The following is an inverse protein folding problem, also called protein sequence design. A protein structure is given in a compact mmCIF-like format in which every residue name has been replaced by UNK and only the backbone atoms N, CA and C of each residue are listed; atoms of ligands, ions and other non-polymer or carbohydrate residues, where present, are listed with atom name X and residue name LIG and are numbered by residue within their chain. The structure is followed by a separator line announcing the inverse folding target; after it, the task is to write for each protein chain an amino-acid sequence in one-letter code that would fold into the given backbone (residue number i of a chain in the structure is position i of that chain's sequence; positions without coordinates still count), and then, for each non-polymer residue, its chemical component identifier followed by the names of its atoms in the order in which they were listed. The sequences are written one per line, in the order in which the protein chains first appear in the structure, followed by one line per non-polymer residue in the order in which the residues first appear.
data_IF_837145930831
#
_entry.id   IF_837145930831
#
_cell.length_a   1.000
_cell.length_b   1.000
_cell.length_c   1.000
_cell.angle_alpha   90.00
_cell.angle_beta   90.00
_cell.angle_gamma   90.00
#
_symmetry.space_group_name_H-M   'P 1'
#
loop_
_entity.id
_entity.type
_entity.pdbx_description
1 polymer ?
#
# COMPACT_ATOMS: atom_id res chain seq x y z
N UNK A 1 -35.99 29.10 4.84
CA UNK A 1 -35.86 30.07 5.83
C UNK A 1 -34.88 28.97 7.03
N UNK A 2 -35.01 27.81 7.51
CA UNK A 2 -34.14 27.05 8.56
C UNK A 2 -32.79 27.54 7.38
N UNK A 3 -32.75 26.45 6.57
CA UNK A 3 -31.47 26.39 6.06
C UNK A 3 -30.96 27.71 5.47
N UNK A 4 -31.41 28.76 5.14
CA UNK A 4 -31.02 29.89 4.63
C UNK A 4 -30.37 30.18 5.65
N UNK A 5 -30.87 30.12 7.28
CA UNK A 5 -29.99 30.85 8.31
C UNK A 5 -28.76 29.89 8.25
N UNK A 6 -28.99 28.44 8.86
CA UNK A 6 -27.75 27.53 8.95
C UNK A 6 -26.61 27.94 7.88
N UNK A 7 -26.93 28.20 6.55
CA UNK A 7 -25.71 28.72 5.69
C UNK A 7 -25.29 30.16 6.08
N UNK A 8 -26.05 31.21 6.24
CA UNK A 8 -25.16 32.66 6.80
C UNK A 8 -24.69 32.58 8.11
N UNK A 9 -24.90 31.11 9.13
CA UNK A 9 -24.04 31.01 10.42
C UNK A 9 -23.05 30.37 9.97
N UNK A 10 -23.02 29.49 8.97
CA UNK A 10 -21.62 28.69 8.55
C UNK A 10 -20.72 29.87 8.27
N UNK A 11 -21.02 30.75 7.49
CA UNK A 11 -20.39 31.92 6.41
C UNK A 11 -19.76 32.90 7.36
N UNK A 12 -20.46 33.02 8.33
CA UNK A 12 -19.94 34.00 9.67
C UNK A 12 -18.60 33.13 10.57
N UNK A 13 -18.93 32.01 10.42
CA UNK A 13 -17.67 31.15 11.29
C UNK A 13 -16.56 31.15 10.40
N UNK A 14 -16.59 30.60 9.17
CA UNK A 14 -15.98 30.71 8.34
C UNK A 14 -14.78 31.92 8.19
N UNK A 15 -15.81 33.15 7.98
CA UNK A 15 -15.23 34.21 7.83
C UNK A 15 -14.20 34.94 9.17
N UNK A 16 -14.96 34.25 10.27
CA UNK A 16 -14.33 34.65 11.70
C UNK A 16 -12.85 33.93 11.31
N UNK A 17 -12.84 32.68 11.05
CA UNK A 17 -11.55 31.65 11.01
C UNK A 17 -10.79 32.46 9.88
N UNK A 18 -11.11 32.87 9.41
CA UNK A 18 -10.26 33.23 7.40
C UNK A 18 -9.36 34.42 8.51
N UNK A 19 -10.44 35.71 9.16
CA UNK A 19 -9.75 36.91 9.78
C UNK A 19 -9.00 36.22 10.98
N UNK A 20 -9.19 35.58 11.85
CA UNK A 20 -8.44 35.12 12.99
C UNK A 20 -7.09 34.09 12.08
N UNK A 21 -7.71 33.65 11.38
CA UNK A 21 -6.20 32.76 10.53
C UNK A 21 -5.00 33.83 9.63
N UNK A 22 -5.62 34.93 9.56
CA UNK A 22 -4.52 35.86 8.55
C UNK A 22 -4.37 36.81 9.82
N UNK A 23 -4.36 37.20 10.37
CA UNK A 23 -4.36 37.94 11.61
C UNK A 23 -2.93 37.73 12.25
N UNK A 24 -3.02 35.68 12.43
CA UNK A 24 -2.48 35.18 13.81
C UNK A 24 -1.22 34.99 12.56
N UNK A 25 -1.13 34.51 11.34
CA UNK A 25 -0.30 34.52 10.35
C UNK A 25 0.74 35.98 10.00
N UNK A 26 -0.36 37.06 10.48
CA UNK A 26 0.30 38.60 10.48
C UNK A 26 1.35 38.79 11.66
N UNK A 27 0.87 38.32 13.23
CA UNK A 27 1.63 38.58 14.00
C UNK A 27 2.67 37.68 14.21
N UNK A 28 2.90 36.51 13.72
CA UNK A 28 4.10 35.20 13.67
C UNK A 28 4.67 36.02 12.69
N UNK A 29 4.72 36.68 11.72
CA UNK A 29 5.44 37.27 10.72
C UNK A 29 6.06 38.78 11.50
N UNK A 30 5.17 39.14 11.58
CA UNK A 30 5.92 40.75 12.74
C UNK A 30 6.93 40.23 13.43
N UNK A 31 6.97 39.11 14.33
CA UNK A 31 7.25 38.90 15.46
C UNK A 31 8.54 37.86 15.06
N UNK A 32 8.55 38.09 13.71
CA UNK A 32 9.95 36.70 13.07
C UNK A 32 9.74 35.50 13.26
N UNK A 33 8.86 34.99 14.21
CA UNK A 33 8.26 33.49 14.32
C UNK A 33 9.27 32.19 13.46
N UNK A 34 10.57 32.12 13.87
CA UNK A 34 11.42 30.83 12.89
C UNK A 34 11.57 31.67 11.83
N UNK A 35 11.83 33.06 11.74
CA UNK A 35 12.54 33.69 10.61
C UNK A 35 11.10 34.27 9.60
N UNK A 36 9.86 34.09 9.98
CA UNK A 36 8.82 34.45 9.67
C UNK A 36 8.68 33.63 8.23
N UNK A 37 7.08 33.98 7.73
CA UNK A 37 6.83 33.03 6.51
C UNK A 37 5.91 32.52 6.57
N UNK A 38 4.89 32.62 7.58
CA UNK A 38 3.52 31.85 7.90
C UNK A 38 2.56 32.43 6.87
N UNK A 39 1.77 31.74 6.46
CA UNK A 39 0.64 31.64 6.04
C UNK A 39 -0.93 30.85 6.51
N UNK A 40 -1.92 31.32 6.54
CA UNK A 40 -2.87 30.95 6.65
C UNK A 40 -3.51 29.55 5.48
N UNK A 41 -4.34 28.80 5.73
CA UNK A 41 -5.10 28.07 4.96
C UNK A 41 -6.68 27.92 5.24
N UNK A 42 -7.23 28.72 4.28
CA UNK A 42 -9.23 28.70 4.42
C UNK A 42 -9.15 26.98 4.55
N UNK A 43 -9.82 26.01 5.45
CA UNK A 43 -10.37 25.02 5.58
C UNK A 43 -12.00 24.88 5.54
N UNK A 44 -12.30 24.21 4.64
CA UNK A 44 -14.05 24.22 4.31
C UNK A 44 -14.30 23.36 5.52
N UNK A 45 -14.29 23.81 6.41
CA UNK A 45 -14.79 22.81 7.77
C UNK A 45 -16.27 24.22 8.09
N UNK A 46 -16.97 22.82 8.95
CA UNK A 46 -18.36 23.14 9.47
C UNK A 46 -18.55 23.84 10.81
N UNK A 47 -16.98 24.55 11.22
CA UNK A 47 -16.52 24.85 12.32
C UNK A 47 -15.44 26.22 11.86
N UNK A 48 -15.16 26.60 13.31
CA UNK A 48 -14.05 27.57 13.30
C UNK A 48 -12.77 26.41 12.92
N UNK A 49 -12.03 26.83 11.67
CA UNK A 49 -11.07 25.64 11.89
C UNK A 49 -9.91 26.78 11.02
N UNK A 50 -8.33 26.67 12.26
CA UNK A 50 -7.43 27.69 11.06
C UNK A 50 -6.35 26.71 10.89
N UNK A 51 -5.87 26.69 9.98
CA UNK A 51 -4.76 26.11 9.71
C UNK A 51 -3.20 27.31 9.49
N UNK A 52 -2.06 26.88 10.22
CA UNK A 52 -1.18 27.98 9.91
C UNK A 52 -0.05 27.49 9.38
N UNK A 53 0.79 27.36 8.06
CA UNK A 53 1.53 26.76 7.77
C UNK A 53 2.79 28.02 7.20
N UNK A 54 4.17 26.75 7.21
CA UNK A 54 5.02 27.53 7.11
C UNK A 54 5.87 26.70 5.69
N UNK A 55 7.05 27.16 5.24
CA UNK A 55 7.52 26.98 4.22
C UNK A 55 8.27 25.72 4.75
N UNK A 56 8.73 26.05 5.39
CA UNK A 56 9.45 24.89 6.04
C UNK A 56 8.85 23.55 6.48
N UNK A 57 7.96 23.53 6.31
CA UNK A 57 7.01 22.16 6.87
C UNK A 57 6.18 22.14 8.06
N UNK A 58 6.56 23.46 8.83
CA UNK A 58 5.92 23.83 10.38
C UNK A 58 4.37 24.34 9.67
N UNK A 59 3.10 23.55 10.97
CA UNK A 59 2.28 23.44 10.81
C UNK A 59 1.56 23.77 12.11
N UNK A 60 0.44 24.61 12.26
CA UNK A 60 -0.09 25.06 13.79
C UNK A 60 -1.69 24.89 13.08
N UNK A 61 -2.92 23.95 14.16
CA UNK A 61 -4.04 24.03 14.06
C UNK A 61 -4.41 24.90 14.81
N UNK A 62 -5.89 25.18 14.48
CA UNK A 62 -6.63 26.09 15.90
C UNK A 62 -8.07 25.24 15.34
N UNK A 63 -8.71 24.36 16.35
CA UNK A 63 -10.34 23.76 15.92
C UNK A 63 -11.31 24.67 17.26
N UNK A 64 -12.27 24.45 17.15
CA UNK A 64 -13.48 23.86 17.83
C UNK A 64 -13.88 23.03 18.06
N UNK A 65 -13.46 22.51 19.43
CA UNK A 65 -14.08 21.27 19.51
C UNK A 65 -15.35 20.73 19.92
N UNK A 66 -15.89 21.03 19.11
CA UNK A 66 -17.70 20.83 19.45
C UNK A 66 -18.78 21.45 19.84
N UNK A 67 -19.93 21.81 18.86
CA UNK A 67 -20.54 22.85 18.31
C UNK A 67 -22.51 22.55 19.64
N UNK A 68 -21.43 21.38 20.40
CA UNK A 68 -22.66 21.51 22.00
C UNK A 68 -22.21 21.83 23.11
N UNK A 69 -20.93 22.17 23.31
CA UNK A 69 -20.53 22.59 24.25
C UNK A 69 -20.81 24.24 24.42
N UNK A 70 -21.64 24.42 25.65
CA UNK A 70 -21.94 25.27 26.30
C UNK A 70 -21.41 26.38 27.38
N UNK A 71 -21.54 27.31 27.47
CA UNK A 71 -20.45 28.56 28.58
C UNK A 71 -19.65 28.72 28.09
N UNK A 72 -18.74 28.77 28.83
CA UNK A 72 -17.38 29.22 28.68
C UNK A 72 -16.44 28.04 28.06
N UNK A 73 -16.52 26.81 27.98
CA UNK A 73 -15.97 25.87 27.53
C UNK A 73 -16.67 25.90 25.88
N UNK A 74 -17.71 26.42 25.55
CA UNK A 74 -17.72 26.89 24.10
C UNK A 74 -17.34 28.09 23.51
N UNK A 75 -16.37 29.10 24.64
CA UNK A 75 -15.83 29.77 23.61
C UNK A 75 -14.50 29.57 23.45
N UNK A 76 -13.85 28.48 23.59
CA UNK A 76 -12.37 28.26 23.56
C UNK A 76 -12.16 27.15 22.20
N UNK A 77 -10.86 27.56 21.82
CA UNK A 77 -9.73 26.87 20.77
C UNK A 77 -9.08 25.95 21.09
N UNK A 78 -9.02 24.91 20.81
CA UNK A 78 -7.86 23.87 21.17
C UNK A 78 -7.01 24.21 20.02
N UNK A 79 -5.49 24.30 20.08
CA UNK A 79 -4.34 24.87 19.49
C UNK A 79 -3.27 23.31 19.55
N UNK A 80 -3.35 23.10 18.21
CA UNK A 80 -2.43 21.75 18.25
C UNK A 80 -1.31 22.54 16.94
N UNK A 81 -0.17 20.98 16.80
CA UNK A 81 0.79 21.37 16.16
C UNK A 81 0.33 20.36 15.21
N UNK A 82 1.13 20.50 13.83
CA UNK A 82 1.20 19.44 12.87
C UNK A 82 2.32 18.61 12.28
N UNK A 83 1.92 17.50 12.38
CA UNK A 83 3.29 16.69 12.08
C UNK A 83 3.08 15.65 10.80
N UNK A 84 3.82 15.31 9.74
CA UNK A 84 4.02 14.68 8.80
C UNK A 84 3.04 13.46 9.28
N UNK A 85 2.62 12.94 8.01
CA UNK A 85 1.60 11.64 8.27
C UNK A 85 2.30 10.45 8.63
N UNK A 86 1.69 9.94 9.50
CA UNK A 86 2.62 8.30 10.35
C UNK A 86 3.29 8.89 11.25
N UNK A 87 3.79 10.04 11.49
CA UNK A 87 4.57 10.32 12.99
C UNK A 87 3.76 9.75 13.87
N UNK A 88 4.45 8.82 14.84
CA UNK A 88 4.22 8.26 16.48
C UNK A 88 5.17 8.39 17.79
N UNK A 89 6.24 9.24 17.28
CA UNK A 89 6.92 9.85 17.89
C UNK A 89 6.26 10.86 19.22
N UNK A 90 6.75 12.06 19.95
CA UNK A 90 6.07 12.72 21.46
C UNK A 90 5.84 13.73 20.75
N UNK A 91 4.35 13.94 20.65
CA UNK A 91 4.19 15.49 20.01
C UNK A 91 4.13 16.45 21.41
N UNK A 92 4.43 17.85 21.04
CA UNK A 92 3.60 18.83 21.83
C UNK A 92 2.16 19.01 22.37
N UNK A 93 2.10 19.29 23.67
CA UNK A 93 0.58 19.23 24.22
C UNK A 93 0.17 19.96 23.76
N UNK A 94 -1.18 19.60 23.14
CA UNK A 94 -1.97 21.10 22.84
C UNK A 94 -2.58 21.55 23.98
N UNK A 95 -2.91 22.85 23.64
CA UNK A 95 -3.34 23.99 24.45
C UNK A 95 -4.68 24.26 24.41
N UNK A 96 -4.91 25.15 24.99
CA UNK A 96 -6.62 25.98 24.63
C UNK A 96 -6.46 27.36 24.91
N UNK A 97 -7.01 28.03 23.63
CA UNK A 97 -7.35 29.76 23.54
C UNK A 97 -8.66 30.21 23.87
N UNK A 98 -8.60 31.09 23.96
CA UNK A 98 -10.39 31.70 24.21
C UNK A 98 -10.23 32.54 23.29
N UNK A 99 -11.70 32.25 22.88
CA UNK A 99 -11.75 33.09 20.89
C UNK A 99 -12.27 34.40 21.24
N UNK A 100 -12.75 35.07 22.00
CA UNK A 100 -12.97 36.64 22.91
C UNK A 100 -11.82 37.18 22.81
N UNK A 101 -10.26 36.59 22.53
CA UNK A 101 -9.10 37.29 23.24
C UNK A 101 -8.49 38.10 22.53
N UNK A 102 -7.74 39.24 22.60
CA UNK A 102 -6.89 39.54 21.41
C UNK A 102 -6.45 38.36 20.68
N UNK A 103 -6.27 39.56 19.24
CA UNK A 103 -5.33 38.12 18.27
C UNK A 103 -4.01 37.99 18.48
N UNK A 104 -3.42 39.32 18.80
CA UNK A 104 -2.15 39.64 19.38
C UNK A 104 -1.78 38.66 20.52
N UNK A 105 -2.39 38.64 21.53
CA UNK A 105 -2.10 38.03 22.42
C UNK A 105 -2.67 36.47 22.87
N UNK A 106 -3.72 36.31 21.37
CA UNK A 106 -3.61 35.15 21.53
C UNK A 106 -2.17 34.07 20.77
N UNK A 107 -2.02 34.91 19.38
CA UNK A 107 -0.65 34.46 19.18
C UNK A 107 0.69 34.19 20.43
N UNK A 108 0.39 35.16 21.16
CA UNK A 108 1.92 35.39 22.00
C UNK A 108 1.69 34.21 23.07
N UNK A 109 0.15 33.77 23.47
CA UNK A 109 0.18 32.85 24.23
C UNK A 109 0.58 31.24 23.56
N UNK A 110 0.12 31.20 22.02
CA UNK A 110 0.67 30.07 21.21
C UNK A 110 2.15 29.89 20.96
N UNK A 111 2.85 31.08 20.70
CA UNK A 111 4.60 31.07 20.76
C UNK A 111 5.03 30.81 22.24
N UNK A 112 4.47 31.49 23.25
CA UNK A 112 4.84 30.79 24.47
C UNK A 112 4.68 29.43 24.92
N UNK A 113 3.31 28.79 24.74
CA UNK A 113 2.87 27.66 25.11
C UNK A 113 2.94 26.64 24.16
N UNK A 114 2.91 26.34 23.10
CA UNK A 114 3.21 25.32 22.48
C UNK A 114 4.26 25.56 21.78
N UNK A 115 4.67 26.13 20.66
CA UNK A 115 6.04 26.57 19.77
C UNK A 115 7.10 25.77 20.59
N UNK A 116 7.53 26.02 21.78
CA UNK A 116 8.56 25.55 22.36
C UNK A 116 8.71 23.54 22.19
N UNK A 117 7.69 22.94 22.59
CA UNK A 117 7.98 21.63 22.66
C UNK A 117 7.59 21.35 21.40
N UNK A 118 6.86 21.78 20.56
CA UNK A 118 6.19 21.99 18.81
C UNK A 118 8.20 21.71 18.04
N UNK A 119 8.79 22.99 18.69
CA UNK A 119 9.97 22.97 17.52
C UNK A 119 10.97 22.08 18.29
N UNK A 120 11.16 21.24 19.62
CA UNK A 120 11.57 20.48 20.50
C UNK A 120 11.55 19.13 19.75
N UNK A 121 10.44 18.49 18.94
CA UNK A 121 10.08 17.19 18.72
C UNK A 121 10.09 17.72 16.72
N UNK A 122 9.34 18.65 16.23
CA UNK A 122 9.14 18.77 14.41
C UNK A 122 10.61 18.58 13.66
N UNK A 123 11.65 18.40 13.91
CA UNK A 123 12.67 17.92 13.24
C UNK A 123 12.89 16.46 12.97
N UNK A 124 12.95 16.16 14.39
CA UNK A 124 12.87 14.64 14.26
C UNK A 124 11.41 14.08 13.70
N UNK A 125 10.46 14.12 13.28
CA UNK A 125 9.43 13.93 13.01
C UNK A 125 9.38 14.60 11.26
N UNK A 126 10.16 15.52 10.83
CA UNK A 126 10.62 15.68 9.30
C UNK A 126 11.41 14.77 8.87
N UNK A 127 12.25 14.58 9.60
CA UNK A 127 13.48 13.54 9.30
C UNK A 127 12.91 12.43 8.91
N UNK A 128 11.87 11.53 10.02
CA UNK A 128 11.37 10.57 10.09
C UNK A 128 10.22 10.25 8.80
N UNK A 129 9.97 11.34 8.29
CA UNK A 129 9.07 10.84 6.94
C UNK A 129 9.71 11.27 5.74
N UNK A 130 11.06 11.66 5.80
CA UNK A 130 11.95 11.65 4.49
C UNK A 130 12.37 10.61 4.11
N UNK A 131 13.04 10.25 5.24
CA UNK A 131 12.94 8.54 5.12
C UNK A 131 11.62 7.86 5.31
N UNK A 132 11.10 7.92 5.23
CA UNK A 132 9.50 7.15 5.13
C UNK A 132 9.50 7.50 3.26
N UNK A 133 9.50 8.47 3.26
CA UNK A 133 9.41 8.79 2.01
C UNK A 133 10.19 8.42 0.41
N UNK A 134 11.49 8.38 1.02
CA UNK A 134 12.72 7.66 0.52
C UNK A 134 12.33 6.06 0.16
N UNK A 135 12.25 5.07 1.29
CA UNK A 135 11.42 4.00 1.72
C UNK A 135 10.46 3.91 0.45
N UNK A 136 9.23 4.40 0.51
CA UNK A 136 8.05 4.49 -0.32
C UNK A 136 8.64 4.69 -1.84
N UNK A 137 9.27 5.46 -2.06
CA UNK A 137 9.69 5.86 -3.12
C UNK A 137 10.80 4.43 -3.97
N UNK A 138 11.42 3.55 -2.70
CA UNK A 138 12.08 2.96 -3.20
C UNK A 138 11.30 1.13 -3.63
N UNK A 139 10.09 1.09 -2.75
CA UNK A 139 8.95 0.08 -2.93
C UNK A 139 8.46 0.35 -4.27
N UNK A 140 7.92 1.42 -4.35
CA UNK A 140 6.97 2.36 -5.33
C UNK A 140 7.93 1.51 -6.74
N UNK A 141 9.52 2.02 -6.66
CA UNK A 141 10.18 1.46 -8.26
C UNK A 141 10.36 0.14 -8.45
N UNK A 142 10.66 -0.74 -6.94
CA UNK A 142 11.03 -2.02 -6.63
C UNK A 142 9.47 -2.61 -7.44
N UNK A 143 8.23 -2.20 -6.95
CA UNK A 143 7.14 -3.46 -7.34
C UNK A 143 7.06 -3.20 -8.84
N UNK A 144 7.36 -1.88 -9.41
CA UNK A 144 7.38 -1.66 -11.00
C UNK A 144 8.02 -2.26 -11.32
N UNK A 145 9.43 -3.11 -11.01
CA UNK A 145 10.11 -3.14 -11.81
C UNK A 145 9.80 -5.41 -11.73
N UNK A 146 8.83 -5.44 -10.63
CA UNK A 146 8.46 -6.72 -10.47
C UNK A 146 6.95 -7.01 -11.24
N UNK A 147 6.39 -5.75 -11.05
CA UNK A 147 5.00 -5.88 -12.50
C UNK A 147 5.61 -6.31 -14.02
N UNK A 148 6.71 -5.57 -14.72
CA UNK A 148 7.27 -5.80 -15.33
C UNK A 148 7.85 -6.88 -15.51
N UNK A 149 8.27 -7.83 -14.96
CA UNK A 149 9.21 -9.16 -14.50
C UNK A 149 7.86 -10.25 -14.46
N UNK A 150 6.77 -10.23 -13.72
CA UNK A 150 6.04 -10.89 -13.29
C UNK A 150 4.79 -10.30 -13.61
N UNK A 151 4.38 -10.30 -14.68
CA UNK A 151 3.07 -9.94 -15.56
C UNK A 151 1.81 -10.72 -14.57
N UNK A 152 0.99 -9.84 -13.98
CA UNK A 152 -0.14 -10.22 -13.04
C UNK A 152 0.13 -10.55 -11.58
N UNK A 153 1.17 -9.84 -11.21
CA UNK A 153 1.10 -9.46 -9.79
C UNK A 153 0.58 -9.02 -9.08
N UNK A 154 -0.07 -9.42 -8.02
CA UNK A 154 -1.49 -8.69 -6.99
C UNK A 154 -0.95 -8.13 -5.60
N UNK A 155 -1.19 -7.75 -4.99
CA UNK A 155 -1.59 -6.97 -3.16
C UNK A 155 -2.24 -8.87 -2.82
N UNK A 156 -1.88 -8.45 -1.71
CA UNK A 156 -2.43 -9.89 -0.56
C UNK A 156 -4.40 -9.64 -0.62
N UNK A 157 -5.04 -10.95 -0.62
CA UNK A 157 -6.27 -10.93 -1.42
C UNK A 157 -6.92 -10.45 -2.75
N UNK A 158 -6.14 -11.05 -3.55
CA UNK A 158 -6.46 -10.88 -5.10
C UNK A 158 -6.79 -9.27 -5.36
N UNK A 159 -7.07 -8.32 -4.31
CA UNK A 159 -7.33 -6.45 -5.53
C UNK A 159 -6.00 -6.41 -6.14
N UNK A 160 -6.58 -6.05 -7.23
CA UNK A 160 -5.42 -5.84 -8.07
C UNK A 160 -4.16 -4.90 -7.98
N UNK A 161 -2.84 -5.34 -8.04
CA UNK A 161 -1.81 -4.46 -7.80
C UNK A 161 -1.71 -3.33 -7.91
N UNK A 162 -2.53 -2.34 -8.84
CA UNK A 162 -2.07 -0.51 -9.27
C UNK A 162 -2.83 -0.09 -8.00
N UNK A 163 -3.15 -0.45 -6.87
CA UNK A 163 -4.22 0.10 -6.05
C UNK A 163 -2.99 0.58 -4.51
N UNK A 164 -1.93 -0.21 -4.58
CA UNK A 164 -0.60 0.73 -3.73
C UNK A 164 0.22 0.21 -4.54
N UNK A 165 1.10 0.75 -5.19
CA UNK A 165 2.73 0.48 -5.48
C UNK A 165 3.62 0.39 -4.17
N UNK A 166 3.03 1.33 -3.20
CA UNK A 166 4.10 1.25 -2.16
C UNK A 166 3.70 0.01 -1.17
N UNK A 167 3.70 -1.19 -1.36
CA UNK A 167 3.34 -2.49 -0.60
C UNK A 167 4.59 -3.62 -0.56
N UNK A 168 4.67 -3.72 0.14
CA UNK A 168 6.11 -4.78 0.75
C UNK A 168 5.80 -6.34 0.57
N UNK A 169 4.52 -6.58 0.24
CA UNK A 169 4.10 -8.10 -0.45
C UNK A 169 3.38 -7.67 -1.52
N UNK A 170 3.92 -8.76 -2.33
CA UNK A 170 3.39 -8.76 -3.56
C UNK A 170 3.19 -10.40 -3.95
N UNK A 171 2.42 -10.78 -4.70
CA UNK A 171 1.50 -12.28 -4.82
C UNK A 171 1.36 -12.43 -6.28
N UNK A 172 1.96 -13.35 -6.81
CA UNK A 172 1.41 -13.83 -8.69
C UNK A 172 1.26 -15.13 -8.52
N UNK A 173 0.06 -15.57 -9.21
CA UNK A 173 0.03 -16.85 -10.18
C UNK A 173 -0.31 -16.25 -11.55
N UNK A 174 0.68 -17.25 -12.05
CA UNK A 174 0.72 -17.86 -13.31
C UNK A 174 -0.12 -18.85 -13.71
N UNK A 175 -1.51 -18.54 -14.16
CA UNK A 175 -2.27 -19.10 -15.20
C UNK A 175 -2.30 -18.43 -16.26
N UNK A 176 -2.82 -19.12 -17.10
CA UNK A 176 -3.63 -18.25 -18.52
C UNK A 176 -4.73 -17.61 -17.65
N UNK A 177 -4.49 -16.09 -17.52
CA UNK A 177 -6.14 -15.38 -17.78
C UNK A 177 -7.29 -15.66 -18.57
N UNK A 178 -7.49 -16.81 -18.59
CA UNK A 178 -8.70 -17.18 -18.45
C UNK A 178 -9.79 -16.01 -17.76
N UNK A 179 -10.37 -15.37 -18.32
CA UNK A 179 -11.06 -13.75 -18.39
C UNK A 179 -11.42 -14.41 -16.74
N UNK A 180 -11.54 -13.74 -15.62
CA UNK A 180 -12.84 -14.15 -15.10
C UNK A 180 -13.91 -13.06 -16.19
N UNK A 181 -14.47 -14.05 -16.87
CA UNK A 181 -15.91 -14.07 -17.42
C UNK A 181 -16.94 -13.28 -15.72
N UNK A 182 -16.74 -12.21 -15.68
CA UNK A 182 -17.76 -11.68 -14.59
C UNK A 182 -19.33 -12.21 -15.13
N UNK A 183 -19.52 -13.43 -14.78
CA UNK A 183 -21.11 -13.44 -15.06
C UNK A 183 -21.70 -12.54 -15.21
N UNK A 184 -22.55 -11.74 -16.06
CA UNK A 184 -23.40 -10.73 -15.41
C UNK A 184 -24.55 -11.09 -14.16
N UNK A 185 -24.16 -10.60 -13.38
CA UNK A 185 -25.46 -10.65 -12.19
C UNK A 185 -26.50 -10.04 -12.92
N UNK A 186 -26.88 -10.89 -13.66
CA UNK A 186 -28.69 -10.75 -14.27
C UNK A 186 -28.98 -10.46 -12.80
N UNK A 187 -29.82 -9.34 -12.40
CA UNK A 187 -30.90 -9.30 -11.69
C UNK A 187 -32.21 -10.19 -12.01
N UNK A 188 -32.35 -11.18 -10.80
CA UNK A 188 -33.86 -12.04 -11.30
C UNK A 188 -33.62 -13.23 -10.49
N UNK A 189 -34.32 -13.11 -9.24
CA UNK A 189 -34.98 -14.18 -8.59
C UNK A 189 -33.48 -15.60 -8.31
N UNK A 190 -33.71 -16.19 -7.04
CA UNK A 190 -33.13 -16.93 -6.55
C UNK A 190 -34.33 -18.08 -6.47
N UNK A 191 -33.36 -19.27 -6.89
CA UNK A 191 -33.71 -20.67 -6.79
C UNK A 191 -33.60 -21.51 -6.15
N UNK A 192 -35.02 -22.01 -5.42
CA UNK A 192 -35.01 -22.70 -4.40
C UNK A 192 -33.92 -24.01 -4.48
N UNK A 193 -33.63 -23.79 -2.82
CA UNK A 193 -32.62 -25.06 -2.26
C UNK A 193 -32.60 -26.51 -3.16
N UNK A 194 -31.30 -27.25 -3.61
CA UNK A 194 -31.10 -28.08 -3.39
C UNK A 194 -30.64 -28.10 -4.89
N UNK A 195 -29.23 -28.44 -5.03
CA UNK A 195 -28.51 -28.75 -5.87
C UNK A 195 -26.75 -29.07 -5.38
N UNK A 196 -26.11 -30.29 -5.50
CA UNK A 196 -24.63 -30.42 -4.97
C UNK A 196 -23.76 -29.51 -5.28
N UNK A 197 -23.10 -28.74 -4.26
CA UNK A 197 -21.93 -27.72 -4.55
C UNK A 197 -20.71 -28.59 -5.80
N UNK A 198 -21.44 -28.52 -6.79
CA UNK A 198 -19.66 -28.52 -7.70
C UNK A 198 -19.10 -27.43 -6.86
N UNK A 199 -17.86 -27.74 -6.23
CA UNK A 199 -16.98 -26.16 -6.34
C UNK A 199 -16.64 -26.27 -7.79
N UNK A 200 -16.31 -24.80 -8.23
CA UNK A 200 -15.71 -24.44 -9.47
C UNK A 200 -14.71 -24.81 -9.81
N UNK A 201 -14.05 -25.74 -10.96
CA UNK A 201 -13.27 -26.42 -11.12
C UNK A 201 -12.12 -25.33 -10.82
N UNK A 202 -11.42 -24.91 -10.34
CA UNK A 202 -10.59 -23.98 -9.85
C UNK A 202 -9.32 -24.94 -10.54
N UNK A 203 -9.12 -24.25 -12.14
CA UNK A 203 -7.62 -24.92 -12.52
C UNK A 203 -6.35 -24.53 -11.85
N UNK A 204 -5.85 -24.81 -11.03
CA UNK A 204 -4.47 -24.33 -10.80
C UNK A 204 -3.63 -23.77 -11.46
N UNK A 205 -3.55 -22.72 -10.34
CA UNK A 205 -2.56 -21.97 -11.10
C UNK A 205 -1.45 -22.93 -11.19
N UNK A 206 -0.62 -23.02 -12.96
CA UNK A 206 -0.17 -23.49 -13.34
C UNK A 206 1.87 -23.63 -12.54
N UNK A 207 2.04 -22.02 -12.02
CA UNK A 207 2.57 -21.44 -11.73
C UNK A 207 2.36 -19.95 -10.02
N UNK A 208 2.93 -20.24 -9.49
CA UNK A 208 2.71 -19.14 -8.32
C UNK A 208 3.76 -18.35 -7.75
N UNK A 209 4.00 -17.22 -7.04
CA UNK A 209 5.10 -17.33 -6.24
C UNK A 209 4.50 -16.08 -5.11
N UNK A 210 5.45 -15.54 -4.60
CA UNK A 210 5.44 -14.41 -3.61
C UNK A 210 6.82 -13.68 -3.66
N UNK A 211 6.64 -12.52 -3.39
CA UNK A 211 7.69 -11.97 -3.35
C UNK A 211 7.46 -10.94 -2.23
N UNK A 212 8.35 -10.78 -0.82
CA UNK A 212 8.53 -10.00 0.28
C UNK A 212 9.58 -8.89 0.02
N UNK A 213 9.45 -7.10 -0.12
CA UNK A 213 10.60 -6.34 0.03
C UNK A 213 10.91 -5.99 1.63
N UNK A 214 12.20 -5.51 1.69
CA UNK A 214 12.11 -4.88 3.41
C UNK A 214 11.70 -3.81 3.52
N UNK A 215 11.73 -2.77 4.32
CA UNK A 215 11.07 -1.37 4.72
C UNK A 215 11.73 -0.61 3.20
N UNK A 216 13.01 -0.72 3.07
CA UNK A 216 13.84 -0.04 2.34
C UNK A 216 13.85 -0.44 1.08
N UNK A 217 12.80 -1.48 0.61
CA UNK A 217 13.31 -2.39 -0.69
C UNK A 217 14.93 -2.37 -0.82
N UNK A 218 16.06 -2.56 -0.19
CA UNK A 218 16.98 -2.84 -0.37
C UNK A 218 17.29 -4.54 -0.64
N UNK A 219 16.51 -5.07 0.13
CA UNK A 219 16.36 -6.76 0.40
C UNK A 219 14.85 -6.75 -0.11
N UNK A 220 15.14 -8.15 -0.86
CA UNK A 220 14.16 -9.08 -1.15
C UNK A 220 13.77 -10.38 -1.26
N UNK A 221 12.48 -10.94 -0.46
CA UNK A 221 12.75 -12.78 -0.24
C UNK A 221 11.89 -13.11 -1.61
N UNK A 222 12.12 -13.70 -2.38
CA UNK A 222 11.25 -14.21 -3.99
C UNK A 222 11.21 -15.56 -3.85
N UNK A 223 10.10 -16.05 -3.72
CA UNK A 223 9.79 -17.89 -3.87
C UNK A 223 8.44 -17.84 -5.19
N UNK A 224 9.57 -18.55 -5.65
CA UNK A 224 8.76 -18.85 -7.29
C UNK A 224 8.48 -20.82 -7.33
N UNK A 225 7.04 -21.01 -7.27
CA UNK A 225 6.93 -21.90 -7.67
C UNK A 225 6.11 -22.30 -8.85
N UNK A 226 6.80 -23.69 -9.05
CA UNK A 226 6.50 -24.68 -10.51
C UNK A 226 7.51 -23.65 -11.72
N UNK A 227 7.81 -22.91 -11.39
CA UNK A 227 7.91 -21.84 -12.71
C UNK A 227 9.29 -22.52 -13.36
N UNK A 228 9.26 -22.69 -14.30
CA UNK A 228 10.56 -22.75 -15.50
C UNK A 228 11.94 -22.33 -15.26
N UNK A 229 12.45 -22.92 -14.90
CA UNK A 229 14.30 -22.24 -15.16
C UNK A 229 14.39 -20.93 -16.21
N UNK A 230 14.41 -21.40 -17.18
CA UNK A 230 14.56 -20.18 -18.16
C UNK A 230 13.79 -18.80 -17.70
N UNK A 231 12.38 -19.07 -17.25
CA UNK A 231 11.62 -17.79 -17.08
C UNK A 231 11.91 -17.43 -15.42
N UNK A 232 12.30 -18.61 -14.61
CA UNK A 232 12.72 -17.87 -13.53
C UNK A 232 14.27 -16.82 -13.31
N UNK A 233 15.54 -17.26 -14.02
CA UNK A 233 16.36 -16.85 -15.47
C UNK A 233 16.06 -15.69 -15.44
N UNK A 234 14.87 -15.29 -16.31
CA UNK A 234 14.77 -13.70 -16.93
C UNK A 234 13.96 -13.01 -16.00
N UNK A 235 13.15 -13.38 -14.89
CA UNK A 235 12.53 -13.24 -13.55
C UNK A 235 14.14 -12.20 -13.27
N UNK A 236 14.98 -13.13 -12.64
CA UNK A 236 15.94 -12.81 -12.08
C UNK A 236 16.71 -11.28 -12.75
N UNK A 237 16.71 -11.70 -13.76
CA UNK A 237 17.52 -11.04 -15.13
C UNK A 237 16.65 -9.45 -14.86
N UNK A 238 15.85 -8.87 -14.88
CA UNK A 238 14.92 -7.98 -14.99
C UNK A 238 15.10 -7.23 -13.75
N UNK A 239 15.15 -8.03 -12.46
CA UNK A 239 15.31 -7.53 -10.95
C UNK A 239 16.69 -6.90 -10.59
N UNK A 240 17.83 -7.38 -11.65
CA UNK A 240 18.86 -7.32 -11.59
C UNK A 240 19.77 -7.18 -10.16
N UNK A 241 19.89 -8.36 -9.25
CA UNK A 241 20.05 -7.96 -8.04
C UNK A 241 22.14 -7.58 -7.95
N UNK A 242 22.18 -6.60 -7.59
CA UNK A 242 23.61 -5.74 -7.28
C UNK A 242 24.41 -7.12 -6.20
N UNK A 243 23.61 -7.79 -5.42
CA UNK A 243 24.24 -9.21 -4.56
C UNK A 243 24.10 -10.68 -4.90
N UNK A 244 25.27 -10.79 -4.40
CA UNK A 244 25.05 -12.82 -4.75
C UNK A 244 23.84 -12.95 -3.84
N UNK A 245 23.12 -13.62 -5.36
CA UNK A 245 21.56 -14.63 -4.94
C UNK A 245 21.99 -15.65 -4.02
N UNK A 246 21.63 -15.87 -2.57
CA UNK A 246 21.41 -16.78 -2.14
C UNK A 246 19.96 -17.50 -2.05
N UNK A 247 19.78 -18.63 -2.21
CA UNK A 247 18.23 -19.82 -2.11
C UNK A 247 18.95 -21.31 -2.73
N UNK A 248 17.53 -21.87 -2.28
CA UNK A 248 17.44 -23.33 -2.97
C UNK A 248 16.43 -23.13 -3.74
N UNK A 249 17.30 -23.77 -5.01
CA UNK A 249 16.13 -23.98 -6.18
C UNK A 249 15.64 -25.85 -5.92
N UNK A 250 14.32 -25.23 -5.50
CA UNK A 250 13.56 -27.17 -5.39
C UNK A 250 12.91 -26.94 -6.33
N UNK A 251 12.91 -28.38 -7.08
CA UNK A 251 12.97 -28.86 -8.42
C UNK A 251 11.40 -29.42 -8.46
N UNK A 252 10.49 -29.62 -8.64
CA UNK A 252 9.42 -29.76 -9.08
C UNK A 252 9.26 -31.19 -8.59
N UNK A 253 8.28 -31.48 -7.84
CA UNK A 253 7.61 -32.99 -7.65
C UNK A 253 7.04 -33.39 -8.13
N UNK A 254 8.39 -34.02 -9.33
CA UNK A 254 7.47 -34.81 -10.59
C UNK A 254 6.59 -36.14 -10.31
N UNK A 255 5.33 -36.29 -10.34
CA UNK A 255 4.86 -37.54 -9.96
C UNK A 255 5.67 -38.78 -11.18
N UNK A 256 5.72 -40.11 -10.54
CA UNK A 256 6.76 -40.69 -11.16
C UNK A 256 5.80 -41.13 -11.95
N UNK A 257 7.37 -41.32 -13.19
CA UNK A 257 6.21 -41.92 -14.31
C UNK A 257 5.65 -43.32 -14.36
N UNK A 258 4.11 -42.62 -14.81
CA UNK A 258 3.30 -44.34 -14.94
C UNK A 258 4.29 -45.31 -15.85
N UNK A 259 4.09 -46.70 -15.10
CA UNK A 259 4.82 -47.75 -16.25
C UNK A 259 3.61 -47.76 -17.27
N UNK A 260 4.73 -47.83 -18.70
CA UNK A 260 3.92 -47.96 -19.69
C UNK A 260 3.13 -49.38 -19.80
N UNK A 261 2.01 -49.38 -20.23
CA UNK A 261 1.47 -50.46 -20.37
C UNK A 261 1.65 -52.10 -20.65
N UNK A 262 1.17 -52.64 -20.33
CA UNK A 262 1.34 -54.31 -20.29
C UNK A 262 1.66 -54.56 -22.49
N UNK A 263 2.55 -55.03 -22.49
CA UNK A 263 3.51 -55.60 -24.13
C UNK A 263 2.19 -55.95 -24.80
N UNK A 264 1.75 -55.60 -26.13
CA UNK A 264 0.64 -56.36 -26.79
C UNK A 264 1.34 -57.69 -27.05
N UNK A 265 0.68 -58.70 -26.76
CA UNK A 265 0.76 -60.47 -27.20
C UNK A 265 0.26 -59.95 -28.51
N UNK A 266 0.78 -58.91 -29.57
CA UNK A 266 0.67 -59.81 -31.45
C UNK A 266 1.36 -61.28 -31.69
N UNK A 267 -0.03 -62.39 -31.79
CA UNK A 267 0.07 -63.63 -32.14
C UNK A 267 -0.02 -63.31 -33.76
N UNK A 268 1.02 -63.60 -34.72
CA UNK A 268 0.71 -63.43 -36.13
C UNK A 268 0.93 -64.97 -36.46
N UNK A 269 -0.05 -65.63 -37.22
CA UNK A 269 -0.29 -66.59 -38.06
C UNK A 269 0.14 -66.45 -39.29
N UNK A 270 0.63 -67.31 -39.57
CA UNK A 270 1.49 -67.39 -40.82
C UNK A 270 2.49 -67.14 -41.58
N UNK A 271 3.14 -67.68 -41.49
CA UNK A 271 4.27 -67.44 -42.33
C UNK A 271 5.44 -68.21 -42.95
N UNK A 272 5.68 -69.43 -43.62
CA UNK A 272 6.44 -70.51 -43.74
C UNK A 272 7.46 -70.13 -44.67
N UNK A 273 9.01 -69.77 -43.89
CA UNK A 273 9.97 -69.93 -45.17
C UNK A 273 11.19 -71.06 -43.97
N UNK A 274 11.48 -71.91 -45.06
CA UNK A 274 12.45 -72.69 -44.85
C UNK A 274 14.03 -71.78 -44.90
N UNK A 275 15.37 -72.45 -44.86
CA UNK A 275 15.74 -73.82 -44.73
C UNK A 275 17.18 -73.23 -44.31
N UNK A 276 17.76 -74.42 -43.73
CA UNK A 276 19.15 -74.52 -43.29
C UNK A 276 20.31 -73.25 -43.14
N UNK A 277 20.85 -73.38 -41.73
CA UNK A 277 22.58 -73.53 -42.14
C UNK A 277 23.13 -73.59 -40.49
N UNK A 278 23.35 -75.02 -40.57
CA UNK A 278 24.39 -75.34 -39.48
C UNK A 278 25.84 -74.64 -39.64
N UNK A 279 25.99 -74.12 -38.97
CA UNK A 279 27.47 -73.83 -38.45
C UNK A 279 28.26 -74.30 -36.79
N UNK A 280 28.94 -75.11 -36.93
CA UNK A 280 29.22 -75.98 -35.89
C UNK A 280 30.13 -75.09 -35.10
N UNK A 281 30.45 -74.45 -33.74
CA UNK A 281 31.43 -74.66 -32.54
C UNK A 281 32.75 -73.58 -33.05
N UNK A 282 33.58 -73.93 -31.62
CA UNK A 282 33.66 -73.79 -30.71
C UNK A 282 34.23 -73.23 -29.46
N UNK A 283 33.73 -73.28 -28.21
CA UNK A 283 34.31 -72.34 -27.68
C UNK A 283 35.96 -73.01 -26.82
N UNK A 284 36.65 -71.97 -27.02
CA UNK A 284 38.14 -71.58 -26.44
C UNK A 284 38.14 -70.94 -25.10
N UNK A 285 38.93 -71.42 -23.99
CA UNK A 285 38.76 -71.94 -22.52
C UNK A 285 39.00 -70.65 -22.20
#
# INVERSE_FOLDING_TARGET
MELENISAELQKLHDFGNELGAALASTFNHDRVVGGGWSHRSGYAHYVTVDLVHPSGLGIWLRHQGGHRKGRNGRMLTVGATYPLGYSGRRAEEIRVWMDRDRTDMARDIIRRLLPDYLATIDHALEEAREEDLKRRARILMNGLLEQALPGVTSAGGTPAHESRDRRRSYWAGGRSGQYRRTPLASGRSPRRGDHHQEPDVKPALVSGHATLSSDATTMDLELKDVPAELALKILSMINPTAALEGTIMPREVAPAVPELPASQQVVRGQVVSEDTEITGPVAR
#
